data_IF_271902621745
#
_entry.id   IF_271902621745
#
_cell.length_a   1.000
_cell.length_b   1.000
_cell.length_c   1.000
_cell.angle_alpha   90.00
_cell.angle_beta   90.00
_cell.angle_gamma   90.00
#
_symmetry.space_group_name_H-M   'P 1'
#
loop_
_entity.id
_entity.type
_entity.pdbx_description
1 polymer ?
#
# COMPACT_ATOMS: atom_id res chain seq x y z
N UNK A 1 48.13 5.28 -8.47
CA UNK A 1 47.91 4.99 -7.03
C UNK A 1 46.45 5.35 -6.65
N UNK A 2 46.11 6.33 -6.83
CA UNK A 2 44.63 7.18 -6.40
C UNK A 2 43.10 6.18 -6.87
N UNK A 3 43.72 5.39 -8.20
CA UNK A 3 42.76 4.79 -8.77
C UNK A 3 42.41 3.38 -8.00
N UNK A 4 43.97 2.59 -7.83
CA UNK A 4 43.33 1.57 -6.77
C UNK A 4 42.74 1.97 -5.52
N UNK A 5 43.24 2.97 -4.94
CA UNK A 5 42.23 3.50 -3.54
C UNK A 5 41.12 3.55 -4.04
N UNK A 6 41.01 4.09 -5.06
CA UNK A 6 39.28 4.66 -5.38
C UNK A 6 38.48 3.24 -5.82
N UNK A 7 39.14 2.13 -6.38
CA UNK A 7 38.20 0.47 -6.53
C UNK A 7 37.89 0.18 -4.53
N UNK A 8 39.42 0.03 -3.98
CA UNK A 8 39.44 -0.29 -3.15
C UNK A 8 38.01 0.58 -2.37
N UNK A 9 38.11 1.80 -1.54
CA UNK A 9 37.26 2.28 -1.46
C UNK A 9 35.79 1.88 -1.59
N UNK A 10 35.04 1.91 -3.50
CA UNK A 10 33.97 1.43 -3.65
C UNK A 10 33.60 0.47 -3.64
N UNK A 11 34.60 -0.62 -3.22
CA UNK A 11 34.26 -2.37 -3.11
C UNK A 11 33.96 -2.20 -1.37
N UNK A 12 34.38 -1.38 -0.37
CA UNK A 12 34.41 -1.36 0.66
C UNK A 12 32.93 -0.84 1.41
N UNK A 13 32.57 0.10 0.48
CA UNK A 13 31.37 1.02 0.71
C UNK A 13 29.99 0.12 0.39
N UNK A 14 30.27 -1.12 -0.70
CA UNK A 14 29.56 -1.98 -1.45
C UNK A 14 29.48 -3.43 -0.24
N UNK A 15 30.27 -3.70 0.57
CA UNK A 15 30.11 -4.50 1.47
C UNK A 15 29.56 -3.82 2.52
N UNK A 16 29.50 -2.63 3.44
CA UNK A 16 29.04 -2.58 4.60
C UNK A 16 27.55 -2.10 4.19
N UNK A 17 26.68 -2.20 2.43
CA UNK A 17 25.66 -2.32 2.11
C UNK A 17 25.14 -3.80 2.26
N UNK A 18 25.68 -4.74 1.86
CA UNK A 18 25.10 -6.09 1.66
C UNK A 18 23.47 -6.61 1.99
N UNK A 19 22.86 -5.63 2.62
CA UNK A 19 21.37 -6.22 3.04
C UNK A 19 20.39 -6.19 1.45
N UNK A 20 20.68 -7.16 0.84
CA UNK A 20 19.57 -7.15 -0.21
C UNK A 20 18.02 -6.73 -0.01
N UNK A 21 17.39 -5.74 -0.48
CA UNK A 21 16.30 -5.81 -0.95
C UNK A 21 15.16 -7.15 -1.54
N UNK A 22 13.91 -7.39 -0.56
CA UNK A 22 12.76 -8.22 -1.42
C UNK A 22 12.83 -8.05 -2.51
N UNK A 23 12.73 -8.88 -3.51
CA UNK A 23 12.61 -9.04 -5.15
C UNK A 23 11.94 -7.91 -5.20
N UNK A 24 10.23 -7.96 -4.27
CA UNK A 24 9.37 -6.66 -5.36
C UNK A 24 9.74 -5.40 -4.85
N UNK A 25 10.66 -5.50 -4.03
CA UNK A 25 11.34 -3.94 -3.36
C UNK A 25 12.14 -4.02 -4.74
N UNK A 26 13.56 -4.68 -4.91
CA UNK A 26 14.18 -4.64 -6.45
C UNK A 26 13.17 -4.19 -7.54
N UNK A 27 12.25 -4.57 -8.37
CA UNK A 27 11.45 -4.51 -9.32
C UNK A 27 10.81 -2.95 -9.10
N UNK A 28 10.44 -2.35 -8.14
CA UNK A 28 9.97 -0.78 -7.92
C UNK A 28 11.24 -0.14 -7.68
N UNK A 29 12.41 -0.09 -7.30
CA UNK A 29 13.80 0.35 -7.00
C UNK A 29 14.41 0.70 -8.97
N UNK A 30 14.19 -0.30 -9.14
CA UNK A 30 14.99 -0.63 -10.82
C UNK A 30 13.48 0.55 -11.51
N UNK A 31 12.36 0.20 -11.78
CA UNK A 31 11.64 1.05 -12.19
C UNK A 31 11.65 2.41 -11.70
N UNK A 32 11.56 2.77 -10.70
CA UNK A 32 11.48 4.39 -10.16
C UNK A 32 13.03 5.26 -10.66
N UNK A 33 13.98 4.33 -10.35
CA UNK A 33 15.37 4.53 -10.13
C UNK A 33 15.72 5.25 -11.55
N UNK A 34 14.95 4.30 -12.52
CA UNK A 34 14.73 4.46 -14.33
C UNK A 34 14.82 5.49 -14.92
N UNK A 35 13.52 6.18 -13.88
CA UNK A 35 12.31 7.59 -14.29
C UNK A 35 12.66 8.22 -13.41
N UNK A 36 13.89 8.28 -12.25
CA UNK A 36 14.06 9.68 -11.74
C UNK A 36 15.90 9.94 -12.75
N UNK A 37 16.58 9.16 -13.17
CA UNK A 37 17.33 9.03 -13.74
C UNK A 37 17.28 9.73 -15.34
N UNK A 38 16.00 9.61 -15.40
CA UNK A 38 15.91 10.46 -17.32
C UNK A 38 15.83 11.94 -16.90
N UNK A 39 16.67 12.28 -17.78
CA UNK A 39 17.05 13.72 -17.61
C UNK A 39 16.39 15.02 -17.56
N UNK A 40 15.62 15.53 -16.45
CA UNK A 40 14.85 16.61 -16.14
C UNK A 40 14.91 18.01 -17.24
N UNK A 41 13.94 18.27 -17.35
CA UNK A 41 13.81 19.45 -18.27
C UNK A 41 14.27 20.41 -17.20
N UNK A 42 15.12 21.19 -17.75
CA UNK A 42 15.20 22.74 -16.80
C UNK A 42 16.42 22.62 -16.64
N UNK A 43 17.16 23.98 -16.62
CA UNK A 43 18.87 24.76 -15.90
C UNK A 43 18.51 24.13 -14.39
N UNK A 44 19.56 23.48 -14.24
CA UNK A 44 20.34 23.05 -13.03
C UNK A 44 22.39 22.93 -13.38
N UNK A 45 22.41 23.31 -12.24
CA UNK A 45 23.58 23.25 -11.48
C UNK A 45 24.59 21.87 -12.10
N UNK A 46 24.41 20.61 -12.09
CA UNK A 46 24.61 19.40 -12.51
C UNK A 46 23.29 18.79 -12.87
N UNK A 47 23.48 17.65 -13.46
CA UNK A 47 22.93 16.12 -13.79
C UNK A 47 22.53 15.99 -12.10
N UNK A 48 23.19 15.48 -11.39
CA UNK A 48 22.45 15.27 -9.87
C UNK A 48 21.24 16.35 -9.55
N UNK A 49 21.70 17.47 -9.42
CA UNK A 49 20.90 18.92 -8.87
C UNK A 49 19.67 18.40 -9.34
N UNK A 50 19.43 17.87 -10.86
CA UNK A 50 18.73 17.62 -11.79
C UNK A 50 17.57 16.86 -11.32
N UNK A 51 18.28 15.55 -11.03
CA UNK A 51 17.87 14.13 -10.58
C UNK A 51 17.22 15.01 -8.85
N UNK A 52 18.04 15.27 -7.88
CA UNK A 52 18.20 15.55 -6.80
C UNK A 52 16.15 16.38 -6.58
N UNK A 53 16.58 17.35 -7.30
CA UNK A 53 15.30 17.75 -7.90
C UNK A 53 13.94 17.31 -7.96
N UNK A 54 13.99 16.11 -9.30
CA UNK A 54 13.30 15.36 -9.51
C UNK A 54 12.44 14.97 -8.53
N UNK A 55 13.27 13.93 -7.98
CA UNK A 55 12.92 13.36 -6.38
C UNK A 55 12.61 14.06 -5.57
N UNK A 56 12.95 14.92 -5.41
CA UNK A 56 12.12 16.29 -4.15
C UNK A 56 10.62 16.57 -4.83
N UNK A 57 10.46 16.38 -6.40
CA UNK A 57 9.06 17.12 -6.34
C UNK A 57 8.23 16.88 -5.66
N UNK A 58 7.83 15.67 -4.62
CA UNK A 58 6.96 14.72 -4.25
C UNK A 58 7.26 15.97 -2.79
N UNK A 59 6.06 17.01 -1.70
CA UNK A 59 6.20 17.13 -0.62
C UNK A 59 6.53 15.91 0.50
N UNK A 60 5.97 14.78 -0.02
CA UNK A 60 5.73 13.69 1.21
C UNK A 60 7.44 12.69 1.62
N UNK A 61 7.38 13.14 2.73
CA UNK A 61 8.81 12.48 2.92
C UNK A 61 9.25 10.68 2.78
N UNK A 62 7.80 10.29 3.06
CA UNK A 62 8.03 8.87 2.93
C UNK A 62 8.43 8.80 1.36
N UNK A 63 7.76 9.38 0.48
CA UNK A 63 8.13 9.32 -0.93
C UNK A 63 9.74 9.75 -1.65
N UNK A 64 9.77 10.78 -0.66
CA UNK A 64 11.20 11.28 -0.73
C UNK A 64 12.18 10.30 -0.67
N UNK A 65 12.15 9.53 0.37
CA UNK A 65 12.71 8.50 1.22
C UNK A 65 13.19 7.03 0.32
N UNK A 66 11.80 6.78 -0.59
CA UNK A 66 11.57 5.76 -1.42
C UNK A 66 12.22 6.34 -2.75
N UNK A 67 12.11 7.64 -3.23
CA UNK A 67 12.84 8.18 -4.42
C UNK A 67 14.47 7.57 -3.92
N UNK A 68 15.04 8.45 -2.83
CA UNK A 68 16.41 8.49 -2.53
C UNK A 68 16.67 6.68 -2.27
N UNK A 69 16.41 5.78 -2.08
CA UNK A 69 16.67 4.29 -2.32
C UNK A 69 16.65 3.68 -3.14
N UNK A 70 16.06 3.82 -3.98
CA UNK A 70 15.59 3.47 -5.41
C UNK A 70 17.12 4.21 -6.26
N UNK A 71 17.25 5.57 -6.19
CA UNK A 71 18.87 6.00 -7.09
C UNK A 71 19.86 5.40 -6.34
N UNK A 72 19.67 5.38 -4.85
CA UNK A 72 21.05 4.50 -4.29
C UNK A 72 21.47 3.00 -4.93
N UNK A 73 19.96 2.58 -5.01
CA UNK A 73 20.27 1.15 -5.58
C UNK A 73 20.36 0.70 -6.91
N UNK A 74 20.06 1.81 -7.81
CA UNK A 74 20.68 2.18 -9.10
C UNK A 74 21.56 2.56 -9.51
N UNK A 75 22.36 3.17 -8.23
CA UNK A 75 24.04 3.62 -8.73
C UNK A 75 24.98 2.82 -8.20
N UNK A 76 24.28 2.31 -6.91
CA UNK A 76 24.91 0.96 -6.60
C UNK A 76 25.44 -0.33 -7.44
N UNK A 77 24.47 -0.50 -8.11
CA UNK A 77 24.22 -1.95 -9.41
C UNK A 77 25.17 -1.00 -10.40
N UNK A 78 24.86 0.14 -10.78
CA UNK A 78 26.01 0.90 -11.34
C UNK A 78 27.26 0.59 -11.51
N UNK A 79 27.60 1.26 -10.02
CA UNK A 79 28.99 0.49 -9.73
C UNK A 79 29.78 -1.18 -9.56
N UNK A 80 28.71 -1.58 -8.89
CA UNK A 80 29.30 -3.46 -9.26
C UNK A 80 29.34 -3.53 -10.72
N UNK A 81 28.62 -3.28 -11.41
CA UNK A 81 28.77 -3.27 -13.25
C UNK A 81 30.34 -3.04 -13.57
N UNK A 82 30.17 -1.50 -13.23
CA UNK A 82 31.91 -0.91 -13.70
C UNK A 82 32.72 -1.32 -12.53
N UNK A 83 32.93 -2.29 -12.14
CA UNK A 83 34.04 -3.05 -10.94
C UNK A 83 34.15 -3.69 -11.57
N UNK A 84 32.98 -5.10 -12.15
CA UNK A 84 33.20 -5.85 -12.91
C UNK A 84 33.70 -5.75 -14.09
N UNK A 85 33.97 -4.94 -14.98
CA UNK A 85 34.27 -3.80 -16.50
C UNK A 85 35.63 -3.83 -16.22
N UNK A 86 36.06 -3.12 -15.30
CA UNK A 86 37.75 -2.73 -14.67
C UNK A 86 38.05 -3.74 -14.55
N UNK A 87 37.83 -4.88 -13.24
CA UNK A 87 38.39 -5.92 -12.93
C UNK A 87 38.96 -6.91 -14.34
N UNK A 88 37.63 -6.97 -15.32
CA UNK A 88 37.80 -7.83 -16.65
C UNK A 88 39.33 -7.19 -17.46
N UNK A 89 39.30 -6.33 -17.63
CA UNK A 89 39.74 -5.15 -18.48
C UNK A 89 41.13 -5.49 -17.40
N UNK A 90 41.53 -5.00 -16.61
CA UNK A 90 42.82 -5.07 -15.95
C UNK A 90 43.42 -6.30 -15.97
N UNK A 91 42.78 -7.38 -16.12
CA UNK A 91 43.22 -8.91 -16.13
C UNK A 91 44.27 -8.70 -17.64
N UNK A 92 42.94 -8.61 -18.49
CA UNK A 92 43.37 -8.26 -20.15
C UNK A 92 44.67 -7.16 -20.03
N UNK A 93 44.52 -6.56 -19.97
CA UNK A 93 45.68 -5.02 -19.92
C UNK A 93 47.04 -6.24 -19.41
N UNK A 94 47.02 -6.62 -18.00
CA UNK A 94 48.18 -7.26 -17.61
C UNK A 94 48.68 -8.45 -18.28
N UNK A 95 48.27 -9.22 -18.52
CA UNK A 95 48.27 -10.38 -19.15
C UNK A 95 48.72 -10.23 -20.70
N UNK A 96 48.65 -9.02 -21.55
CA UNK A 96 49.44 -8.52 -22.59
C UNK A 96 50.29 -8.01 -22.17
N UNK A 97 50.61 -7.69 -21.45
CA UNK A 97 52.36 -7.12 -20.99
C UNK A 97 51.63 -5.37 -21.77
N UNK A 98 50.57 -4.83 -21.41
CA UNK A 98 50.44 -3.85 -22.10
C UNK A 98 51.14 -1.91 -21.54
N UNK A 99 51.65 -1.84 -21.85
CA UNK A 99 52.23 -0.56 -21.02
C UNK A 99 51.05 0.41 -20.47
N UNK A 100 51.35 0.97 -19.48
CA UNK A 100 50.59 1.60 -18.60
C UNK A 100 50.01 3.30 -19.34
N UNK A 101 50.77 3.60 -20.89
CA UNK A 101 50.41 4.71 -21.64
C UNK A 101 49.88 4.47 -22.36
N UNK A 102 49.49 3.08 -22.55
CA UNK A 102 48.43 2.87 -23.89
C UNK A 102 46.72 3.01 -23.64
N UNK A 103 46.29 3.23 -24.64
CA UNK A 103 44.85 4.09 -24.74
C UNK A 103 43.87 2.84 -24.13
N UNK A 104 44.11 1.96 -23.93
CA UNK A 104 43.37 0.73 -22.72
C UNK A 104 43.86 1.45 -21.33
N UNK A 105 44.48 1.53 -20.66
CA UNK A 105 44.75 1.93 -19.73
C UNK A 105 43.73 3.49 -19.52
N UNK A 106 43.71 4.20 -20.09
CA UNK A 106 42.90 5.45 -20.15
C UNK A 106 41.71 4.72 -20.69
N UNK A 107 41.36 4.55 -20.87
CA UNK A 107 39.72 3.54 -21.01
C UNK A 107 39.60 3.10 -19.81
N UNK A 108 40.65 2.33 -19.37
CA UNK A 108 40.16 1.44 -17.51
C UNK A 108 40.43 3.18 -16.47
N UNK A 109 41.01 3.86 -16.56
CA UNK A 109 41.11 5.52 -15.83
C UNK A 109 39.24 5.76 -16.03
N UNK A 110 39.26 5.52 -17.04
CA UNK A 110 37.80 6.38 -17.17
C UNK A 110 36.57 5.34 -16.81
N UNK A 111 36.78 4.19 -16.46
CA UNK A 111 36.17 3.49 -15.67
C UNK A 111 36.14 3.61 -14.23
N UNK A 112 37.16 3.81 -13.84
CA UNK A 112 37.14 4.62 -11.98
C UNK A 112 37.14 5.85 -12.15
N UNK A 113 37.34 6.45 -12.76
CA UNK A 113 36.51 7.80 -12.56
C UNK A 113 35.17 8.34 -12.49
N UNK A 114 34.55 6.95 -13.30
CA UNK A 114 33.07 6.64 -13.14
C UNK A 114 32.77 6.52 -12.02
N UNK A 115 33.23 5.00 -11.72
CA UNK A 115 33.06 4.79 -10.31
C UNK A 115 33.37 5.92 -9.21
N UNK A 116 34.28 6.99 -9.00
CA UNK A 116 34.86 7.75 -8.28
C UNK A 116 33.36 8.64 -7.78
N UNK A 117 33.09 9.05 -9.47
CA UNK A 117 31.73 10.17 -9.39
C UNK A 117 30.78 9.13 -9.27
N UNK A 118 30.03 8.30 -9.35
CA UNK A 118 28.94 7.50 -8.60
C UNK A 118 28.96 7.19 -7.22
N UNK A 119 30.61 7.14 -6.62
CA UNK A 119 30.39 7.23 -4.93
C UNK A 119 30.22 8.53 -4.13
N UNK A 120 30.45 9.72 -5.12
CA UNK A 120 29.97 11.43 -4.85
C UNK A 120 29.08 11.55 -4.66
N UNK A 121 27.85 10.63 -5.77
CA UNK A 121 26.19 10.57 -6.04
C UNK A 121 26.17 10.23 -4.54
N UNK A 122 26.54 8.85 -4.25
CA UNK A 122 25.64 8.42 -3.20
C UNK A 122 26.40 9.26 -1.82
N UNK A 123 27.14 9.26 -1.53
CA UNK A 123 27.50 10.52 -0.71
C UNK A 123 26.81 11.46 -0.48
N UNK A 124 26.52 12.54 -1.70
CA UNK A 124 26.22 13.37 -1.46
C UNK A 124 24.11 12.85 -1.27
N UNK A 125 23.88 12.05 -2.03
CA UNK A 125 22.46 11.66 -1.93
C UNK A 125 22.10 10.59 -0.04
N UNK A 126 22.64 10.51 0.58
CA UNK A 126 22.95 9.97 1.44
C UNK A 126 22.77 11.20 2.59
N UNK A 127 23.96 12.34 2.79
CA UNK A 127 23.63 13.61 2.84
C UNK A 127 22.23 14.65 2.82
N UNK A 128 21.48 14.66 1.71
CA UNK A 128 20.48 15.17 1.18
C UNK A 128 19.22 15.11 1.91
N UNK A 129 18.91 15.98 2.67
CA UNK A 129 17.35 16.48 3.55
C UNK A 129 16.32 15.86 3.07
N UNK A 130 15.69 15.73 3.75
CA UNK A 130 14.27 15.17 3.31
C UNK A 130 13.31 16.78 3.21
N UNK A 131 12.82 16.77 2.53
CA UNK A 131 12.00 17.99 2.36
C UNK A 131 11.61 18.12 3.27
N UNK A 132 11.19 19.51 3.51
CA UNK A 132 10.57 20.13 4.86
C UNK A 132 9.66 19.71 5.04
N UNK A 133 9.60 19.35 5.95
CA UNK A 133 8.01 18.50 6.76
C UNK A 133 7.55 20.26 7.44
N UNK A 134 6.55 20.87 6.46
CA UNK A 134 5.43 21.45 6.29
C UNK A 134 4.79 21.21 6.86
N UNK A 135 4.24 21.74 7.44
CA UNK A 135 2.48 21.39 8.65
C UNK A 135 2.35 20.33 8.17
N UNK A 136 2.26 18.91 8.62
CA UNK A 136 1.68 17.72 7.75
C UNK A 136 0.54 18.16 7.91
N UNK A 137 -0.76 18.58 6.86
CA UNK A 137 -2.14 18.66 6.81
C UNK A 137 -2.47 17.38 7.38
N UNK A 138 -3.39 17.20 8.22
CA UNK A 138 -3.80 15.85 8.94
C UNK A 138 -4.23 14.87 7.79
N UNK A 139 -3.83 13.81 7.75
CA UNK A 139 -4.57 12.36 7.04
C UNK A 139 -5.68 13.16 6.81
N UNK A 140 -6.53 13.29 5.63
CA UNK A 140 -7.46 12.99 4.98
C UNK A 140 -8.25 11.30 5.36
N UNK A 141 -8.63 11.38 6.40
CA UNK A 141 -9.45 10.04 6.56
C UNK A 141 -10.78 10.27 5.75
N UNK A 142 -11.01 8.98 4.85
CA UNK A 142 -12.33 8.72 4.12
C UNK A 142 -13.42 8.55 5.07
N UNK A 143 -13.19 8.82 7.01
CA UNK A 143 -14.40 8.94 7.62
C UNK A 143 -14.86 10.41 7.64
N UNK A 144 -14.14 11.67 7.24
CA UNK A 144 -14.54 12.86 6.87
C UNK A 144 -15.65 12.86 5.55
N UNK A 145 -15.69 11.93 4.59
CA UNK A 145 -16.07 11.76 3.57
C UNK A 145 -17.59 11.02 4.03
N UNK A 146 -17.46 10.56 5.03
CA UNK A 146 -19.49 10.16 5.79
C UNK A 146 -19.74 11.00 6.62
N UNK A 147 -19.45 12.44 6.53
CA UNK A 147 -20.02 13.64 6.67
C UNK A 147 -21.24 14.05 6.00
N UNK A 148 -22.36 14.38 6.60
CA UNK A 148 -23.49 14.77 5.46
C UNK A 148 -23.95 14.20 4.93
N UNK A 149 -23.81 13.07 5.05
CA UNK A 149 -24.43 12.06 4.11
C UNK A 149 -25.85 11.81 5.28
N UNK A 150 -27.25 11.02 4.65
CA UNK A 150 -28.06 10.80 5.36
C UNK A 150 -28.12 9.39 5.79
N UNK A 151 -28.79 9.25 6.59
CA UNK A 151 -28.83 7.98 7.50
C UNK A 151 -28.77 6.49 6.61
N UNK A 152 -29.39 6.59 5.58
CA UNK A 152 -30.34 5.94 4.82
C UNK A 152 -29.05 5.84 3.27
N UNK A 153 -28.11 5.98 3.68
CA UNK A 153 -27.13 6.31 2.13
C UNK A 153 -26.53 5.13 1.66
N UNK A 154 -26.23 4.36 2.37
CA UNK A 154 -26.07 2.95 1.96
C UNK A 154 -26.82 2.34 1.10
N UNK A 155 -28.32 2.08 1.41
CA UNK A 155 -29.60 1.77 0.82
C UNK A 155 -29.51 2.08 -0.23
N UNK A 156 -29.66 3.85 -0.33
CA UNK A 156 -29.57 4.78 -1.63
C UNK A 156 -28.48 4.58 -2.50
N UNK A 157 -27.41 4.10 -2.33
CA UNK A 157 -26.46 3.75 -2.84
C UNK A 157 -26.41 2.17 -3.93
N UNK A 158 -27.11 1.22 -3.24
CA UNK A 158 -27.47 -0.28 -3.15
C UNK A 158 -28.46 -0.09 -4.07
N UNK A 159 -29.61 0.88 -4.27
CA UNK A 159 -30.66 1.06 -5.13
C UNK A 159 -30.04 1.59 -6.64
N UNK A 160 -28.65 2.03 -6.45
CA UNK A 160 -28.56 2.77 -7.70
C UNK A 160 -27.20 2.00 -8.56
N UNK A 161 -27.00 0.64 -7.76
CA UNK A 161 -25.98 0.19 -7.89
C UNK A 161 -26.68 -1.37 -8.51
N UNK A 162 -27.78 -1.41 -9.28
CA UNK A 162 -28.45 -2.52 -9.79
C UNK A 162 -27.54 -3.95 -10.06
N UNK A 163 -26.75 -3.77 -11.35
CA UNK A 163 -25.72 -4.45 -11.88
C UNK A 163 -24.59 -4.86 -10.47
N UNK A 164 -24.83 -4.57 -9.57
CA UNK A 164 -23.25 -4.65 -8.96
C UNK A 164 -24.25 -4.92 -7.53
N UNK A 165 -25.78 -5.50 -7.53
CA UNK A 165 -26.25 -5.05 -6.40
C UNK A 165 -25.59 -6.02 -5.03
N UNK A 166 -25.81 -7.29 -5.21
CA UNK A 166 -25.95 -8.19 -4.33
C UNK A 166 -23.70 -7.93 -4.18
N UNK A 167 -23.15 -7.48 -5.08
CA UNK A 167 -22.14 -6.98 -3.92
C UNK A 167 -21.48 -5.69 -3.01
N UNK A 168 -22.38 -5.05 -3.65
CA UNK A 168 -22.81 -3.75 -2.41
C UNK A 168 -23.57 -3.97 -1.73
N UNK A 169 -24.49 -4.39 -1.68
CA UNK A 169 -25.39 -5.25 -0.05
C UNK A 169 -23.93 -5.76 0.66
N UNK A 170 -23.60 -7.14 0.23
CA UNK A 170 -22.28 -8.04 0.98
C UNK A 170 -21.05 -6.76 1.01
N UNK A 171 -20.78 -6.11 0.61
CA UNK A 171 -19.84 -4.71 1.27
C UNK A 171 -20.21 -4.36 2.34
N UNK A 172 -21.87 -3.77 2.39
CA UNK A 172 -22.32 -2.72 2.90
C UNK A 172 -22.57 -3.43 4.64
N UNK A 173 -23.08 -4.72 4.31
CA UNK A 173 -22.92 -5.59 5.71
C UNK A 173 -21.55 -5.91 6.17
N UNK A 174 -20.67 -6.70 5.47
CA UNK A 174 -19.61 -7.37 5.94
C UNK A 174 -18.51 -6.45 5.90
N UNK A 175 -18.43 -5.10 5.32
CA UNK A 175 -17.37 -4.22 5.21
C UNK A 175 -15.96 -4.58 4.63
N UNK A 176 -16.07 -5.64 3.65
CA UNK A 176 -15.29 -6.08 2.96
C UNK A 176 -14.77 -5.69 1.76
N UNK A 177 -13.30 -5.25 1.84
CA UNK A 177 -12.38 -4.93 0.79
C UNK A 177 -13.26 -5.26 -0.56
N UNK A 178 -12.91 -4.07 -1.94
CA UNK A 178 -13.20 -4.33 -3.28
C UNK A 178 -12.24 -5.41 -3.58
N UNK A 179 -10.99 -5.39 -3.28
CA UNK A 179 -10.45 -6.56 -3.81
C UNK A 179 -10.81 -8.05 -2.85
N UNK A 180 -11.41 -7.72 -2.00
CA UNK A 180 -12.02 -9.36 -1.45
C UNK A 180 -12.91 -9.44 -2.61
N UNK A 181 -13.91 -8.90 -2.91
CA UNK A 181 -15.53 -9.18 -3.82
C UNK A 181 -14.44 -9.72 -5.29
N UNK A 182 -13.20 -9.36 -5.30
CA UNK A 182 -12.66 -10.18 -7.03
C UNK A 182 -12.74 -11.27 -6.48
N UNK A 183 -12.59 -11.99 -5.41
CA UNK A 183 -12.50 -13.42 -4.80
C UNK A 183 -14.00 -13.92 -4.74
N UNK A 184 -14.67 -12.97 -4.43
CA UNK A 184 -15.78 -13.18 -4.29
C UNK A 184 -16.48 -13.46 -2.08
N UNK A 185 -17.17 -13.22 -2.13
CA UNK A 185 -17.84 -13.71 -1.01
C UNK A 185 -19.01 -14.56 -0.57
N UNK A 186 -18.63 -15.82 -0.39
CA UNK A 186 -19.46 -16.53 -0.10
C UNK A 186 -20.55 -16.52 1.11
N UNK A 187 -22.21 -16.66 0.32
CA UNK A 187 -23.25 -16.26 1.18
C UNK A 187 -24.05 -17.64 1.48
N UNK A 188 -24.43 -17.50 2.53
CA UNK A 188 -25.24 -18.55 3.03
C UNK A 188 -26.31 -18.57 3.80
N UNK A 189 -27.33 -19.49 3.96
CA UNK A 189 -28.43 -19.54 5.25
C UNK A 189 -28.23 -21.13 5.97
N UNK A 190 -27.27 -20.51 7.49
CA UNK A 190 -27.39 -21.87 8.24
C UNK A 190 -27.87 -21.74 9.58
N UNK A 191 -28.80 -22.93 10.52
CA UNK A 191 -28.78 -22.80 11.44
C UNK A 191 -30.06 -21.22 11.49
N UNK A 192 -31.04 -20.75 10.58
CA UNK A 192 -31.44 -19.28 10.68
C UNK A 192 -30.59 -18.20 10.93
N UNK A 193 -28.98 -18.17 10.77
CA UNK A 193 -28.49 -17.39 10.29
C UNK A 193 -28.22 -16.98 8.91
N UNK A 194 -28.06 -15.64 8.37
CA UNK A 194 -26.77 -15.34 7.18
C UNK A 194 -25.47 -15.62 7.56
N UNK A 195 -24.41 -16.40 7.37
CA UNK A 195 -23.08 -16.35 7.27
C UNK A 195 -22.58 -16.14 5.76
N UNK A 196 -21.57 -14.90 5.96
CA UNK A 196 -20.60 -14.66 5.08
C UNK A 196 -18.73 -15.07 5.32
N UNK A 197 -19.13 -15.81 3.99
CA UNK A 197 -17.35 -16.32 4.05
C UNK A 197 -16.27 -15.36 3.16
N UNK A 198 -15.21 -14.80 3.87
CA UNK A 198 -14.84 -13.58 3.31
C UNK A 198 -13.28 -14.27 3.09
N UNK A 199 -12.23 -14.56 1.96
CA UNK A 199 -11.36 -14.85 1.75
C UNK A 199 -10.14 -13.25 1.92
N UNK A 200 -9.26 -13.60 2.18
CA UNK A 200 -9.03 -12.23 3.02
C UNK A 200 -7.52 -11.95 1.42
N UNK A 201 -7.53 -10.91 1.29
CA UNK A 201 -6.69 -10.02 0.27
C UNK A 201 -5.53 -9.26 1.25
N UNK A 202 -3.95 -9.79 0.31
CA UNK A 202 -3.17 -8.89 1.07
C UNK A 202 -2.42 -9.92 2.61
N UNK A 203 -2.65 -11.16 2.46
CA UNK A 203 -2.25 -12.01 3.79
C UNK A 203 -0.80 -11.43 3.30
N UNK A 204 0.16 -11.77 4.69
CA UNK A 204 1.35 -12.10 4.57
C UNK A 204 1.55 -13.04 5.91
N UNK A 205 2.47 -13.77 5.98
CA UNK A 205 3.02 -14.35 7.18
C UNK A 205 2.98 -13.54 8.52
N UNK A 206 3.29 -12.20 8.36
CA UNK A 206 2.55 -11.21 9.23
C UNK A 206 1.32 -10.95 9.71
N UNK A 207 0.58 -10.62 9.08
CA UNK A 207 -0.44 -9.89 8.69
C UNK A 207 -1.69 -10.38 7.72
N UNK A 208 -2.63 -9.88 8.15
CA UNK A 208 -4.17 -10.48 7.61
C UNK A 208 -4.79 -11.70 7.97
N UNK A 209 -5.58 -11.90 7.56
CA UNK A 209 -6.56 -12.94 8.44
C UNK A 209 -6.65 -13.61 6.41
N UNK A 210 -6.29 -14.73 6.75
CA UNK A 210 -6.52 -15.98 5.67
C UNK A 210 -7.83 -16.01 4.85
N UNK A 211 -9.02 -16.21 6.25
CA UNK A 211 -10.33 -16.02 5.90
C UNK A 211 -10.91 -15.80 7.23
N UNK A 212 -12.01 -14.86 6.97
CA UNK A 212 -13.06 -14.93 8.10
C UNK A 212 -14.40 -15.16 7.52
N UNK A 213 -15.43 -15.66 8.42
CA UNK A 213 -16.53 -15.80 8.88
C UNK A 213 -17.34 -14.86 9.31
N UNK A 214 -18.67 -14.32 8.93
CA UNK A 214 -19.07 -13.49 10.18
C UNK A 214 -20.64 -13.79 9.32
N UNK A 215 -21.46 -13.68 11.00
CA UNK A 215 -22.87 -14.47 10.95
C UNK A 215 -23.84 -13.29 11.28
N UNK A 216 -24.56 -12.97 11.01
CA UNK A 216 -26.40 -12.04 11.61
C UNK A 216 -27.23 -12.97 11.78
N UNK A 217 -28.35 -12.91 12.55
CA UNK A 217 -29.37 -13.71 12.29
C UNK A 217 -30.69 -13.07 11.70
N UNK A 218 -31.22 -13.59 10.58
CA UNK A 218 -31.85 -13.67 9.08
C UNK A 218 -33.10 -12.81 9.97
N UNK A 219 -33.55 -12.93 10.74
CA UNK A 219 -34.75 -11.87 11.23
C UNK A 219 -34.23 -10.38 11.78
N UNK A 220 -32.47 -9.97 11.60
CA UNK A 220 -32.30 -8.73 11.97
C UNK A 220 -32.67 -7.52 11.65
N UNK A 221 -32.86 -6.55 11.78
CA UNK A 221 -33.77 -5.44 11.88
C UNK A 221 -33.16 -4.26 10.90
N UNK A 222 -32.07 -4.55 10.77
CA UNK A 222 -31.30 -3.50 9.87
C UNK A 222 -31.62 -4.03 8.02
N UNK A 223 -32.13 -2.77 7.83
CA UNK A 223 -32.57 -2.81 6.05
C UNK A 223 -31.57 -3.30 5.38
N UNK A 224 -30.40 -3.29 5.38
CA UNK A 224 -28.96 -3.83 4.74
C UNK A 224 -28.92 -5.69 5.02
N UNK A 225 -29.09 -5.98 6.00
CA UNK A 225 -29.23 -7.40 6.44
C UNK A 225 -30.37 -7.95 5.53
N UNK A 226 -31.12 -7.31 6.02
CA UNK A 226 -32.78 -8.26 5.36
C UNK A 226 -32.38 -8.21 3.80
N UNK A 227 -32.37 -6.99 2.93
CA UNK A 227 -32.04 -6.96 1.91
C UNK A 227 -30.87 -8.43 0.83
N UNK A 228 -30.21 -8.31 1.98
CA UNK A 228 -29.15 -9.46 1.62
C UNK A 228 -29.10 -11.35 2.18
N UNK A 229 -30.43 -11.29 3.27
CA UNK A 229 -31.03 -12.29 3.45
C UNK A 229 -32.25 -12.75 2.53
N UNK A 230 -32.77 -11.96 1.63
CA UNK A 230 -33.66 -11.70 0.15
C UNK A 230 -32.87 -12.34 -0.77
N UNK A 231 -31.46 -11.79 -1.21
CA UNK A 231 -31.45 -12.31 -2.25
C UNK A 231 -30.38 -13.46 -1.91
N UNK A 232 -30.16 -13.83 -1.30
CA UNK A 232 -29.50 -15.38 -0.57
C UNK A 232 -30.71 -16.53 -0.57
N UNK A 233 -31.88 -16.34 -0.29
CA UNK A 233 -33.30 -16.99 -0.07
C UNK A 233 -34.00 -17.22 -1.90
N UNK A 234 -33.68 -16.16 -2.80
CA UNK A 234 -33.87 -16.18 -3.68
C UNK A 234 -31.98 -16.88 -4.94
N UNK A 235 -31.99 -17.60 -4.36
CA UNK A 235 -31.06 -17.90 -4.46
C UNK A 235 -29.12 -17.50 -4.89
N UNK A 236 -29.11 -16.50 -4.03
CA UNK A 236 -28.09 -15.98 -4.24
C UNK A 236 -26.91 -16.85 -3.53
N UNK A 237 -25.56 -16.92 -3.92
CA UNK A 237 -24.70 -18.02 -2.77
C UNK A 237 -23.22 -17.00 -3.23
N UNK A 238 -22.81 -16.31 -4.10
CA UNK A 238 -21.78 -15.59 -4.13
C UNK A 238 -21.86 -14.40 -4.66
N UNK A 239 -21.46 -13.04 -3.62
CA UNK A 239 -20.98 -12.03 -4.06
C UNK A 239 -20.16 -11.26 -4.51
N UNK A 240 -19.65 -11.52 -5.75
CA UNK A 240 -18.08 -11.53 -6.84
C UNK A 240 -18.10 -10.52 -7.85
N UNK A 241 -17.33 -9.96 -8.03
CA UNK A 241 -17.12 -8.52 -9.18
C UNK A 241 -16.08 -8.86 -9.89
N UNK A 242 -16.04 -8.90 -11.38
CA UNK A 242 -14.96 -9.18 -12.35
C UNK A 242 -13.54 -8.32 -11.64
N UNK A 243 -13.81 -7.07 -11.62
CA UNK A 243 -12.78 -5.38 -11.52
C UNK A 243 -13.22 -4.61 -10.38
N UNK A 244 -11.85 -4.75 -9.45
CA UNK A 244 -12.05 -3.43 -8.25
C UNK A 244 -11.92 -1.98 -8.83
N UNK A 245 -11.82 -1.78 -9.77
CA UNK A 245 -11.31 -0.76 -10.44
C UNK A 245 -12.94 0.13 -10.83
N UNK A 246 -13.06 -1.02 -12.31
CA UNK A 246 -14.90 -0.66 -12.67
C UNK A 246 -15.90 -0.42 -11.44
N UNK A 247 -15.97 -1.55 -10.67
CA UNK A 247 -16.65 -1.25 -9.43
C UNK A 247 -16.53 -0.18 -8.42
N UNK A 248 -15.48 0.54 -8.34
CA UNK A 248 -15.26 1.72 -7.62
C UNK A 248 -15.59 2.62 -8.62
N UNK A 249 -15.21 2.84 -9.77
CA UNK A 249 -15.92 3.83 -11.04
C UNK A 249 -17.33 3.89 -11.15
N UNK A 250 -18.17 2.32 -11.17
CA UNK A 250 -19.16 2.80 -10.58
C UNK A 250 -20.10 2.86 -9.34
N UNK A 251 -19.59 3.01 -8.67
CA UNK A 251 -20.17 3.29 -6.74
C UNK A 251 -19.70 5.22 -6.98
N UNK A 252 -18.54 5.34 -7.28
CA UNK A 252 -18.49 6.90 -7.66
C UNK A 252 -19.14 7.59 -8.50
N UNK A 253 -19.56 6.66 -9.78
CA UNK A 253 -20.96 7.60 -10.43
C UNK A 253 -22.26 7.66 -9.72
N UNK A 254 -22.64 6.41 -9.03
CA UNK A 254 -23.81 6.67 -7.85
C UNK A 254 -24.06 7.42 -7.46
N UNK A 255 -22.75 7.54 -6.66
CA UNK A 255 -22.47 8.81 -5.13
C UNK A 255 -22.95 10.19 -6.04
N UNK A 256 -22.06 10.58 -6.93
CA UNK A 256 -22.33 11.98 -7.79
C UNK A 256 -23.81 11.95 -8.41
N UNK A 257 -24.16 10.78 -8.80
CA UNK A 257 -25.89 10.77 -9.24
C UNK A 257 -26.64 10.99 -7.89
N UNK A 258 -26.37 10.24 -6.85
CA UNK A 258 -26.70 10.50 -5.49
C UNK A 258 -27.11 11.72 -4.59
N UNK A 259 -25.71 12.29 -4.83
CA UNK A 259 -25.62 13.83 -4.10
C UNK A 259 -25.05 14.63 -4.76
N UNK A 260 -25.22 15.17 -6.06
CA UNK A 260 -24.48 16.34 -6.87
C UNK A 260 -23.72 17.59 -6.81
N UNK A 261 -24.27 17.72 -5.36
CA UNK A 261 -23.17 18.75 -4.84
C UNK A 261 -22.32 18.66 -3.77
N UNK A 262 -22.08 16.95 -3.72
CA UNK A 262 -21.17 17.01 -2.51
C UNK A 262 -19.72 16.93 -2.89
N UNK A 263 -18.77 17.52 -2.37
CA UNK A 263 -17.30 17.43 -3.09
C UNK A 263 -17.03 16.29 -2.51
N UNK A 264 -17.10 15.38 -1.77
CA UNK A 264 -16.33 14.18 -0.97
C UNK A 264 -17.32 13.26 -1.85
N UNK A 265 -16.48 12.25 -2.57
CA UNK A 265 -16.91 11.45 -3.61
C UNK A 265 -16.89 9.80 -2.16
N UNK A 266 -18.29 9.45 -2.68
CA UNK A 266 -18.47 8.31 -2.09
C UNK A 266 -17.69 7.12 -2.93
N UNK A 267 -17.40 6.31 -2.23
CA UNK A 267 -16.24 5.09 -2.46
C UNK A 267 -16.60 3.45 -1.64
N UNK A 268 -16.09 2.66 -2.45
CA UNK A 268 -15.91 1.51 -1.77
C UNK A 268 -15.78 1.38 -0.41
N UNK A 269 -14.82 2.22 0.12
CA UNK A 269 -14.27 2.17 1.58
C UNK A 269 -14.25 2.81 2.23
N UNK A 270 -15.43 4.03 1.91
CA UNK A 270 -16.54 4.72 2.87
C UNK A 270 -17.68 3.24 3.27
N UNK A 271 -17.90 2.80 2.41
CA UNK A 271 -19.22 1.41 2.53
C UNK A 271 -17.88 0.59 4.26
N UNK A 272 -16.99 0.17 3.93
CA UNK A 272 -16.36 -0.20 4.91
C UNK A 272 -16.11 0.23 6.22
N UNK A 273 -15.85 1.40 6.12
CA UNK A 273 -15.50 2.38 7.01
C UNK A 273 -17.44 2.49 7.75
N UNK A 274 -18.05 2.72 7.09
CA UNK A 274 -19.31 2.32 7.94
C UNK A 274 -19.93 1.38 8.92
N UNK A 275 -19.86 0.08 7.76
CA UNK A 275 -19.81 -1.13 8.54
C UNK A 275 -18.39 -1.21 9.79
N UNK A 276 -17.47 -0.82 9.93
CA UNK A 276 -16.73 -0.48 10.89
C UNK A 276 -16.90 0.31 11.98
N UNK A 277 -17.79 1.64 11.80
CA UNK A 277 -18.26 1.92 12.89
C UNK A 277 -18.86 1.47 13.25
N UNK A 278 -20.16 0.74 12.61
CA UNK A 278 -21.62 0.03 13.57
C UNK A 278 -21.12 -0.80 14.42
N UNK A 279 -19.49 -1.89 14.06
CA UNK A 279 -18.93 -2.90 14.52
C UNK A 279 -18.87 -2.38 15.74
N UNK A 280 -18.23 -1.27 16.18
CA UNK A 280 -17.81 -0.33 17.20
C UNK A 280 -19.11 0.19 17.88
N UNK A 281 -19.93 0.52 17.31
CA UNK A 281 -20.99 1.09 18.20
C UNK A 281 -22.13 0.22 18.74
N UNK A 282 -22.26 -1.49 18.31
CA UNK A 282 -22.52 -2.08 18.54
C UNK A 282 -22.13 -2.88 20.31
N UNK A 283 -20.59 -2.37 20.63
CA UNK A 283 -20.08 -2.59 21.97
C UNK A 283 -19.37 -4.27 21.45
N UNK A 284 -19.19 -4.75 20.45
CA UNK A 284 -18.15 -5.65 19.95
C UNK A 284 -16.67 -5.57 20.55
N UNK A 285 -16.26 -6.40 21.04
CA UNK A 285 -15.02 -6.35 21.32
C UNK A 285 -14.09 -5.89 20.48
N UNK A 286 -12.32 -5.27 20.51
CA UNK A 286 -12.04 -4.75 19.76
C UNK A 286 -11.42 -6.19 18.97
N UNK A 287 -11.13 -6.92 19.39
CA UNK A 287 -10.52 -8.19 18.89
C UNK A 287 -11.32 -8.53 17.72
N UNK A 288 -12.90 -9.11 18.09
CA UNK A 288 -14.23 -9.35 17.29
C UNK A 288 -13.73 -8.67 16.13
N UNK A 289 -13.77 -7.30 16.34
CA UNK A 289 -13.84 -5.95 15.10
C UNK A 289 -12.31 -6.24 14.09
N UNK A 290 -11.20 -6.89 14.84
CA UNK A 290 -9.81 -6.73 14.09
C UNK A 290 -10.43 -7.63 13.21
N UNK A 291 -10.96 -8.77 13.42
CA UNK A 291 -11.18 -9.83 12.63
C UNK A 291 -11.76 -9.94 12.02
N UNK A 292 -13.19 -9.38 11.92
CA UNK A 292 -14.04 -9.30 11.20
C UNK A 292 -13.89 -8.31 10.02
N UNK A 293 -13.06 -7.59 10.17
CA UNK A 293 -12.22 -6.38 9.09
C UNK A 293 -11.09 -7.41 8.85
N UNK A 294 -10.87 -8.38 8.77
CA UNK A 294 -9.63 -9.30 8.53
C UNK A 294 -7.94 -8.21 8.83
N UNK A 295 -7.89 -7.82 9.80
CA UNK A 295 -6.85 -7.63 10.46
C UNK A 295 -6.52 -8.71 11.91
N UNK A 296 -4.68 -8.76 11.69
CA UNK A 296 -4.01 -10.21 12.39
C UNK A 296 -3.50 -9.37 13.57
N UNK A 297 -3.54 -7.85 13.59
CA UNK A 297 -2.87 -7.40 15.31
C UNK A 297 -4.12 -6.15 15.58
N UNK A 298 -4.21 -5.79 16.89
CA UNK A 298 -5.24 -5.32 17.78
C UNK A 298 -4.73 -3.73 17.42
N UNK A 299 -3.23 -3.48 16.88
CA UNK A 299 -2.58 -2.15 16.67
C UNK A 299 -3.32 -1.23 15.89
N UNK A 300 -4.70 -1.50 15.14
CA UNK A 300 -5.37 -0.30 15.11
C UNK A 300 -6.26 0.16 15.82
N UNK A 301 -5.93 -0.08 17.41
CA UNK A 301 -6.40 0.79 18.16
C UNK A 301 -5.77 2.24 18.28
N UNK A 302 -4.88 2.88 17.99
CA UNK A 302 -4.97 4.39 17.71
C UNK A 302 -5.49 5.81 16.89
N UNK A 303 -5.86 4.92 16.09
CA UNK A 303 -6.54 5.93 14.78
C UNK A 303 -8.04 5.68 14.42
N UNK A 304 -8.71 4.60 14.98
CA UNK A 304 -10.25 4.77 14.66
C UNK A 304 -11.25 4.53 15.87
N UNK A 305 -11.67 5.55 15.95
CA UNK A 305 -13.16 5.52 16.26
C UNK A 305 -13.80 6.35 17.66
N UNK A 306 -14.48 7.64 17.36
CA UNK A 306 -15.68 7.42 18.59
C UNK A 306 -16.85 7.05 18.58
N UNK A 307 -17.27 6.65 19.82
CA UNK A 307 -18.50 5.87 19.73
C UNK A 307 -19.83 6.32 18.82
N UNK A 308 -19.95 7.63 18.59
CA UNK A 308 -21.23 8.87 18.43
C UNK A 308 -21.63 9.15 16.95
N UNK A 309 -20.90 8.08 15.81
CA UNK A 309 -21.74 7.99 14.91
C UNK A 309 -21.87 7.32 13.96
N UNK A 310 -22.82 5.67 14.80
CA UNK A 310 -23.78 4.91 14.24
C UNK A 310 -24.90 5.55 13.84
N UNK A 311 -25.28 5.36 12.53
CA UNK A 311 -26.48 6.19 11.96
C UNK A 311 -27.21 4.99 11.04
N UNK A 312 -28.64 5.08 11.31
CA UNK A 312 -29.41 3.72 10.75
C UNK A 312 -28.85 2.46 10.81
N UNK A 313 -30.09 1.46 11.07
CA UNK A 313 -29.84 -0.22 11.71
C UNK A 313 -28.56 -0.93 11.08
N UNK A 314 -27.72 -0.94 12.51
CA UNK A 314 -26.28 -1.18 12.96
C UNK A 314 -26.35 -2.24 11.80
N UNK A 315 -25.34 -2.69 11.08
CA UNK A 315 -25.04 -4.33 10.70
C UNK A 315 -23.95 -4.93 11.34
N UNK A 316 -23.94 -4.62 12.36
CA UNK A 316 -22.88 -5.71 13.47
C UNK A 316 -22.96 -7.38 13.36
N UNK A 317 -22.41 -7.96 13.44
CA UNK A 317 -22.45 -9.47 13.28
C UNK A 317 -22.72 -10.01 14.87
N UNK A 318 -23.54 -10.51 14.63
CA UNK A 318 -23.65 -11.57 15.93
C UNK A 318 -22.43 -12.42 16.56
N UNK A 319 -21.64 -13.47 15.04
CA UNK A 319 -20.93 -14.05 15.70
C UNK A 319 -19.44 -13.56 14.23
N UNK A 320 -18.54 -14.08 14.82
CA UNK A 320 -16.99 -13.70 13.97
C UNK A 320 -16.41 -14.94 14.37
N UNK A 321 -15.76 -15.54 13.48
CA UNK A 321 -14.38 -16.08 13.13
C UNK A 321 -13.23 -16.17 12.34
N UNK A 322 -12.64 -16.28 12.10
CA UNK A 322 -11.31 -15.85 11.58
C UNK A 322 -10.26 -16.84 11.70
N UNK A 323 -9.30 -17.12 10.80
CA UNK A 323 -7.89 -18.13 10.40
C UNK A 323 -7.48 -18.20 11.53
N UNK A 324 -6.69 -16.73 11.66
CA UNK A 324 -5.95 -16.86 13.01
C UNK A 324 -6.05 -15.98 13.76
N UNK A 325 -5.74 -16.36 15.49
CA UNK A 325 -6.06 -16.02 16.73
C UNK A 325 -5.16 -14.70 16.63
N UNK A 326 -6.24 -13.89 17.38
CA UNK A 326 -5.47 -12.33 17.31
C UNK A 326 -3.80 -12.34 17.78
N UNK A 327 -2.85 -11.83 18.11
CA UNK A 327 -1.72 -11.26 18.73
C UNK A 327 -1.83 -10.13 19.67
N UNK A 328 -2.30 -10.31 20.85
CA UNK A 328 -1.97 -9.46 21.61
C UNK A 328 -0.80 -9.09 21.90
N UNK A 329 -0.46 -8.15 21.76
CA UNK A 329 0.78 -7.81 22.26
C UNK A 329 0.62 -6.36 23.27
N UNK A 330 1.58 -7.16 24.27
CA UNK A 330 1.57 -6.30 25.43
C UNK A 330 2.60 -5.23 25.08
N UNK A 331 1.84 -3.85 26.08
CA UNK A 331 2.18 -2.64 25.59
C UNK A 331 3.79 -2.04 25.60
N UNK A 332 3.53 -1.01 24.26
CA UNK A 332 4.76 -0.58 24.19
C UNK A 332 5.32 0.30 25.79
N UNK A 333 6.60 -0.03 26.15
CA UNK A 333 6.85 0.48 27.25
C UNK A 333 7.00 1.64 26.59
N UNK A 334 6.87 2.72 27.48
CA UNK A 334 7.46 4.05 27.05
C UNK A 334 8.31 4.08 27.69
N UNK A 335 9.83 4.50 27.34
CA UNK A 335 11.06 5.11 27.65
C UNK A 335 10.58 6.50 28.50
N UNK A 336 10.88 6.61 29.56
CA UNK A 336 11.12 8.05 30.25
C UNK A 336 11.80 9.17 29.41
#
# INVERSE_FOLDING_TARGET
MQEYETIKRARAMLQASRTEPAERTVATYKRRGELLMQTPKGQHASRLDAVIAKAKRSKSASTWFGNRAALMFGIRRGIEAALSTQDKMQRELKSENVPENDIRWQEWRDIVAKVSSSMQWIERLQNEPGPPVGERKPRHSKRKDLRGLPDDWRERIVARMPKYRLAVLAQAVTGCRPEELVSGVQLEIRGGQLVATIDGVKVSEKSGQEWRRLSWPIDSASPLIRDLVREVEAGASLAQIRDAKAYSGAMRAAGARAWPRRKATVTPYCLRHAAASDFKASGMDSASISEALGHSSEVTKKYYGSWHQARGGSVAPQSVEAARKLKRDYGIKKSR
#
